data_IF_554288095602
#
_entry.id   IF_554288095602
#
_cell.length_a   1.000
_cell.length_b   1.000
_cell.length_c   1.000
_cell.angle_alpha   90.00
_cell.angle_beta   90.00
_cell.angle_gamma   90.00
#
_symmetry.space_group_name_H-M   'P 1'
#
loop_
_entity.id
_entity.type
_entity.pdbx_description
1 polymer ?
#
# COMPACT_ATOMS: atom_id res chain seq x y z
N UNK A 1 -3.65 56.85 -3.09
CA UNK A 1 -3.86 55.53 -3.50
C UNK A 1 -2.86 54.03 -2.84
N UNK A 2 -2.96 53.94 -2.27
CA UNK A 2 -1.99 52.56 -1.60
C UNK A 2 -2.25 51.27 -2.36
N UNK A 3 -0.71 50.95 -2.78
CA UNK A 3 -0.50 49.20 -3.18
C UNK A 3 -1.22 48.68 -2.27
N UNK A 4 -1.75 47.52 -2.97
CA UNK A 4 -2.39 46.13 -2.44
C UNK A 4 -1.55 45.33 -2.43
N UNK A 5 -0.40 45.46 -1.21
CA UNK A 5 0.85 44.07 -0.76
C UNK A 5 -0.27 42.95 -1.02
N UNK A 6 0.02 42.02 -2.17
CA UNK A 6 -0.38 40.89 -2.25
C UNK A 6 0.17 40.07 -1.09
N UNK A 7 -0.69 39.50 -0.09
CA UNK A 7 -0.34 38.30 1.01
C UNK A 7 0.03 37.10 0.18
N UNK A 8 0.93 36.99 0.01
CA UNK A 8 1.43 35.27 -0.61
C UNK A 8 1.63 34.39 0.44
N UNK A 9 0.40 33.62 0.68
CA UNK A 9 0.48 32.08 1.13
C UNK A 9 1.40 31.28 0.89
N UNK A 10 2.56 31.15 0.95
CA UNK A 10 3.15 30.18 1.07
C UNK A 10 2.65 29.06 1.80
N UNK A 11 1.49 27.83 1.09
CA UNK A 11 1.02 26.74 1.83
C UNK A 11 2.19 25.92 1.22
N UNK A 12 3.08 25.79 2.18
CA UNK A 12 3.71 24.60 2.47
C UNK A 12 3.11 23.25 2.58
N UNK A 13 2.26 22.76 1.65
CA UNK A 13 2.33 21.79 1.14
C UNK A 13 3.03 20.61 1.16
N UNK A 14 3.16 20.18 2.79
CA UNK A 14 3.70 18.96 3.32
C UNK A 14 3.23 17.39 2.74
N UNK A 15 3.11 17.53 1.04
CA UNK A 15 2.25 16.47 0.64
C UNK A 15 3.78 15.86 -0.01
N UNK A 16 3.91 14.66 0.65
CA UNK A 16 4.65 13.42 0.58
C UNK A 16 4.36 13.02 -0.23
N UNK A 17 4.19 13.76 -1.62
CA UNK A 17 4.09 12.37 -2.80
C UNK A 17 4.87 11.19 -2.94
N UNK A 18 4.30 10.31 -2.14
CA UNK A 18 5.19 9.20 -2.09
C UNK A 18 4.70 8.56 -0.63
N UNK A 19 3.83 9.09 -0.02
CA UNK A 19 2.98 7.88 1.18
C UNK A 19 2.47 6.96 0.73
N UNK A 20 3.19 5.89 0.56
CA UNK A 20 2.59 4.45 0.54
C UNK A 20 1.10 4.41 1.46
N UNK A 21 -0.16 4.58 0.85
CA UNK A 21 -1.26 4.58 1.43
C UNK A 21 -0.98 3.42 1.96
N UNK A 22 -1.53 3.23 3.49
CA UNK A 22 -1.71 2.11 4.18
C UNK A 22 -2.38 1.27 3.60
N UNK A 23 -2.01 0.53 2.20
CA UNK A 23 -3.03 -0.41 1.72
C UNK A 23 -2.77 -1.97 2.43
N UNK A 24 -4.21 -1.88 3.74
CA UNK A 24 -3.98 -2.94 4.43
C UNK A 24 -4.83 -3.68 3.34
N UNK A 25 -4.15 -5.63 3.21
CA UNK A 25 -5.08 -5.90 2.84
C UNK A 25 -5.34 -7.30 3.35
N UNK A 26 -6.78 -7.24 3.33
CA UNK A 26 -7.44 -8.05 4.42
C UNK A 26 -7.64 -9.67 3.37
N UNK A 27 -7.47 -10.61 4.10
CA UNK A 27 -7.32 -12.08 3.47
C UNK A 27 -8.80 -12.71 4.14
N UNK A 28 -9.61 -13.29 3.10
CA UNK A 28 -10.69 -14.07 3.54
C UNK A 28 -10.18 -15.39 2.83
N UNK A 29 -10.56 -16.45 3.63
CA UNK A 29 -9.85 -17.61 2.99
C UNK A 29 -11.71 -18.57 3.46
N UNK A 30 -12.27 -18.88 2.12
CA UNK A 30 -13.67 -19.12 2.27
C UNK A 30 -14.03 -20.37 1.93
N UNK A 31 -15.02 -21.28 2.45
CA UNK A 31 -15.39 -22.61 2.64
C UNK A 31 -15.37 -22.98 1.02
N UNK A 32 -15.55 -22.44 0.01
CA UNK A 32 -16.24 -22.93 -1.24
C UNK A 32 -14.87 -22.61 -2.38
N UNK A 33 -13.70 -22.57 -1.63
CA UNK A 33 -12.72 -23.17 -2.39
C UNK A 33 -12.34 -21.61 -2.83
N UNK A 34 -12.30 -20.36 -2.42
CA UNK A 34 -12.29 -19.43 -2.94
C UNK A 34 -10.85 -18.42 -1.73
N UNK A 35 -10.47 -17.82 -2.00
CA UNK A 35 -9.72 -17.00 -1.88
C UNK A 35 -9.74 -15.69 -1.96
N UNK A 36 -10.43 -14.20 -0.85
CA UNK A 36 -10.56 -13.07 -1.47
C UNK A 36 -9.33 -12.06 -0.57
N UNK A 37 -9.50 -10.52 -1.48
CA UNK A 37 -8.14 -9.92 -0.94
C UNK A 37 -8.91 -9.03 -1.38
N UNK A 38 -8.91 -8.29 0.07
CA UNK A 38 -9.26 -6.80 0.03
C UNK A 38 -8.82 -6.05 -0.06
N UNK A 39 -8.03 -4.89 -0.26
CA UNK A 39 -7.17 -3.89 -0.77
C UNK A 39 -8.23 -2.73 0.31
N UNK A 40 -7.68 -2.43 1.34
CA UNK A 40 -8.29 -1.32 2.16
C UNK A 40 -7.26 0.15 1.98
N UNK A 41 -7.89 1.13 1.78
CA UNK A 41 -7.19 2.84 1.78
C UNK A 41 -7.80 2.67 3.61
N UNK A 42 -6.87 3.40 4.13
CA UNK A 42 -6.98 4.39 5.21
C UNK A 42 -6.76 5.40 5.02
N UNK A 43 -7.85 6.30 5.42
CA UNK A 43 -7.56 7.63 4.95
C UNK A 43 -6.49 8.59 6.09
N UNK A 44 -5.94 9.52 5.94
CA UNK A 44 -4.42 9.91 6.90
C UNK A 44 -5.15 10.66 7.54
N UNK A 45 -5.90 11.27 7.60
CA UNK A 45 -6.67 12.41 8.47
C UNK A 45 -8.15 11.42 9.02
N UNK A 46 -8.31 10.39 8.77
CA UNK A 46 -9.58 9.41 9.53
C UNK A 46 -9.00 8.26 9.86
N UNK A 47 -8.23 7.79 10.42
CA UNK A 47 -7.23 6.55 11.05
C UNK A 47 -8.05 5.19 11.49
N UNK A 48 -9.19 5.92 11.98
CA UNK A 48 -9.96 4.53 12.56
C UNK A 48 -10.95 3.99 11.39
N UNK A 49 -11.11 4.72 10.14
CA UNK A 49 -11.98 4.18 9.22
C UNK A 49 -11.41 3.72 7.76
N UNK A 50 -11.38 2.67 7.69
CA UNK A 50 -11.23 1.97 6.37
C UNK A 50 -12.26 2.07 5.26
N UNK A 51 -11.65 2.40 4.24
CA UNK A 51 -12.75 1.70 3.05
C UNK A 51 -12.21 0.54 1.89
N UNK A 52 -12.95 -0.28 2.10
CA UNK A 52 -12.13 -1.34 0.83
C UNK A 52 -12.46 -0.55 -1.31
N UNK A 53 -10.91 -0.19 -1.51
CA UNK A 53 -10.72 0.02 -2.78
C UNK A 53 -10.70 -0.65 -3.78
N UNK A 54 -10.83 -2.15 -3.01
CA UNK A 54 -10.85 -3.33 -4.44
C UNK A 54 -10.81 -4.51 -3.71
N UNK A 55 -11.65 -5.35 -4.31
CA UNK A 55 -11.84 -6.83 -4.09
C UNK A 55 -11.59 -7.67 -5.00
N UNK A 56 -10.88 -8.41 -4.82
CA UNK A 56 -10.15 -9.59 -5.84
C UNK A 56 -10.47 -11.28 -4.92
N UNK A 57 -11.48 -11.88 -5.59
CA UNK A 57 -11.38 -12.90 -5.11
C UNK A 57 -11.08 -14.15 -6.53
N UNK A 58 -10.31 -15.06 -5.85
CA UNK A 58 -9.44 -15.81 -6.94
C UNK A 58 -9.82 -17.28 -6.06
N UNK A 59 -9.74 -18.55 -6.87
CA UNK A 59 -9.46 -20.02 -6.54
C UNK A 59 -8.23 -19.98 -5.15
N UNK A 60 -8.43 -21.07 -4.75
CA UNK A 60 -7.16 -21.09 -3.79
C UNK A 60 -6.18 -21.40 -4.23
N UNK A 61 -6.15 -22.28 -5.20
CA UNK A 61 -4.51 -22.55 -5.82
C UNK A 61 -3.79 -21.62 -6.33
N UNK A 62 -4.86 -20.31 -6.71
CA UNK A 62 -4.04 -19.26 -7.24
C UNK A 62 -3.33 -18.32 -6.17
N UNK A 63 -4.35 -17.90 -4.87
CA UNK A 63 -3.79 -17.51 -4.15
C UNK A 63 -2.51 -18.34 -3.40
N UNK A 64 -2.73 -19.27 -2.98
CA UNK A 64 -1.60 -20.10 -3.00
C UNK A 64 -0.20 -19.99 -3.82
N UNK A 65 -0.55 -20.04 -4.65
CA UNK A 65 0.35 -19.40 -5.95
C UNK A 65 1.45 -18.16 -6.27
N UNK A 66 0.19 -17.10 -5.48
CA UNK A 66 0.84 -16.01 -5.20
C UNK A 66 1.41 -15.80 -4.16
N UNK A 67 0.77 -16.59 -3.19
CA UNK A 67 1.87 -16.31 -1.56
C UNK A 67 3.07 -16.68 -2.23
N UNK A 68 3.65 -17.96 -2.84
CA UNK A 68 4.79 -18.55 -2.58
C UNK A 68 5.09 -17.66 -3.85
N UNK A 69 5.05 -17.14 -4.55
CA UNK A 69 6.24 -16.03 -5.41
C UNK A 69 6.18 -14.98 -4.84
N UNK A 70 5.32 -14.37 -4.04
CA UNK A 70 5.83 -13.34 -3.07
C UNK A 70 6.48 -13.84 -2.22
N UNK A 71 6.79 -14.59 -1.35
CA UNK A 71 7.75 -15.04 -0.85
C UNK A 71 9.02 -15.13 -1.10
N UNK A 72 9.17 -15.39 -2.26
CA UNK A 72 10.37 -15.88 -3.56
C UNK A 72 11.11 -14.84 -3.48
N UNK A 73 10.14 -13.50 -3.92
CA UNK A 73 10.15 -12.48 -4.17
C UNK A 73 11.25 -11.63 -3.16
N UNK A 74 10.58 -11.75 -2.07
CA UNK A 74 10.90 -11.36 -0.85
C UNK A 74 12.38 -11.97 -0.57
N UNK A 75 12.33 -13.19 -0.80
CA UNK A 75 13.77 -13.90 -0.09
C UNK A 75 14.79 -12.76 -1.34
N UNK A 76 14.75 -13.36 -2.81
CA UNK A 76 15.19 -12.68 -3.40
C UNK A 76 15.60 -11.49 -3.33
N UNK A 77 14.79 -10.80 -2.72
CA UNK A 77 15.15 -8.88 -2.58
C UNK A 77 16.40 -9.26 -1.11
N UNK A 78 15.98 -10.13 0.16
CA UNK A 78 16.63 -9.62 1.17
C UNK A 78 18.45 -10.67 1.00
N UNK A 79 18.30 -11.29 -0.01
CA UNK A 79 19.70 -11.62 -0.40
C UNK A 79 20.60 -11.07 -1.50
N UNK A 80 19.63 -9.97 -2.56
CA UNK A 80 20.75 -9.28 -3.32
C UNK A 80 21.02 -7.89 -1.84
N UNK A 81 19.91 -7.59 -1.32
CA UNK A 81 20.93 -6.39 -0.21
C UNK A 81 22.16 -7.02 0.95
N UNK A 82 21.50 -8.74 1.08
CA UNK A 82 23.14 -8.82 2.27
C UNK A 82 24.11 -9.04 1.24
N UNK A 83 24.23 -8.92 0.07
CA UNK A 83 25.22 -9.18 -0.78
C UNK A 83 26.01 -7.79 -1.67
N UNK A 84 25.37 -7.02 -0.97
CA UNK A 84 25.88 -5.47 -1.14
C UNK A 84 26.42 -4.82 0.45
N UNK A 85 27.82 -5.98 0.68
CA UNK A 85 28.61 -5.36 1.55
C UNK A 85 29.61 -4.85 0.51
N UNK A 86 29.96 -3.83 0.28
CA UNK A 86 31.08 -3.35 -0.83
C UNK A 86 32.06 -3.79 0.42
N UNK A 87 33.49 -4.16 0.08
CA UNK A 87 34.33 -4.40 0.21
C UNK A 87 35.36 -2.44 -0.14
#
# INVERSE_FOLDING_TARGET
MAEEKKLDIAVNTGTHIGSRYAQIVGITVSDDDTITLDFVFVHPREKNKGEVVSRVTVPRRVGEELAKLIQITVKAHDQKKKGVQHD
#
